data_IF_241585505130
#
_entry.id   IF_241585505130
#
_cell.length_a   1.000
_cell.length_b   1.000
_cell.length_c   1.000
_cell.angle_alpha   90.00
_cell.angle_beta   90.00
_cell.angle_gamma   90.00
#
_symmetry.space_group_name_H-M   'P 1'
#
loop_
_entity.id
_entity.type
_entity.pdbx_description
1 polymer ?
#
# COMPACT_ATOMS: atom_id res chain seq x y z
N UNK A 1 25.18 0.44 -18.33
CA UNK A 1 24.24 1.73 -17.35
C UNK A 1 23.47 0.59 -17.07
N UNK A 2 23.21 0.58 -15.38
CA UNK A 2 22.02 -0.41 -14.79
C UNK A 2 20.84 0.15 -14.88
N UNK A 3 20.16 -0.03 -15.47
CA UNK A 3 19.01 0.20 -15.76
C UNK A 3 18.55 -1.06 -16.84
N UNK A 4 17.88 -2.07 -15.86
CA UNK A 4 18.10 -3.53 -16.03
C UNK A 4 16.99 -3.29 -16.59
N UNK A 5 16.78 -4.63 -17.94
CA UNK A 5 15.26 -4.83 -18.54
C UNK A 5 13.96 -4.95 -17.52
N UNK A 6 14.35 -5.42 -16.56
CA UNK A 6 13.16 -5.82 -16.12
C UNK A 6 12.26 -4.38 -14.96
N UNK A 7 13.19 -3.44 -15.10
CA UNK A 7 12.77 -1.76 -14.75
C UNK A 7 11.60 -1.61 -15.51
N UNK A 8 10.56 -1.39 -14.79
CA UNK A 8 9.08 -1.06 -15.59
C UNK A 8 9.91 0.18 -16.37
N UNK A 9 10.34 1.11 -15.78
CA UNK A 9 10.96 2.69 -16.96
C UNK A 9 11.74 2.02 -17.76
N UNK A 10 12.13 0.97 -18.03
CA UNK A 10 13.51 0.80 -18.89
C UNK A 10 13.19 1.03 -20.82
N UNK A 11 12.31 0.80 -21.19
CA UNK A 11 11.56 1.04 -22.58
C UNK A 11 11.95 2.61 -22.90
N UNK A 12 10.91 2.80 -21.76
CA UNK A 12 10.93 5.02 -22.11
C UNK A 12 12.22 5.42 -21.32
N UNK A 13 13.17 4.79 -20.84
CA UNK A 13 14.66 5.40 -20.20
C UNK A 13 15.49 5.77 -21.98
N UNK A 14 15.52 3.91 -22.52
CA UNK A 14 16.46 3.50 -23.82
C UNK A 14 15.54 4.38 -24.83
N UNK A 15 14.36 4.46 -24.86
CA UNK A 15 13.72 5.25 -26.43
C UNK A 15 13.40 6.97 -25.94
N UNK A 16 13.23 7.39 -24.73
CA UNK A 16 13.34 8.80 -24.75
C UNK A 16 14.04 9.61 -24.02
N UNK A 17 14.84 8.86 -23.26
CA UNK A 17 16.27 9.71 -22.55
C UNK A 17 17.05 9.41 -23.07
N UNK A 18 17.69 8.17 -23.80
CA UNK A 18 18.92 7.82 -24.44
C UNK A 18 18.66 7.61 -25.81
N UNK A 19 17.54 8.05 -26.61
CA UNK A 19 17.36 7.98 -28.07
C UNK A 19 17.25 7.18 -28.69
N UNK A 20 17.91 5.70 -28.03
CA UNK A 20 18.22 4.32 -28.47
C UNK A 20 16.96 3.69 -28.82
N UNK A 21 16.70 3.09 -30.31
CA UNK A 21 15.20 2.65 -30.88
C UNK A 21 15.27 1.00 -29.95
N UNK A 22 13.97 0.90 -29.44
CA UNK A 22 13.68 -0.78 -28.79
C UNK A 22 12.40 -0.57 -29.03
N UNK A 23 11.75 -1.81 -29.54
CA UNK A 23 10.68 -2.18 -30.18
C UNK A 23 9.64 -2.70 -29.22
N UNK A 24 8.21 -2.15 -29.22
CA UNK A 24 7.69 -2.27 -27.78
C UNK A 24 6.81 -0.92 -27.36
N UNK A 25 5.45 -1.24 -26.87
CA UNK A 25 4.97 -0.54 -26.35
C UNK A 25 5.32 0.34 -24.78
N UNK A 26 5.36 1.75 -25.14
CA UNK A 26 6.46 2.49 -24.36
C UNK A 26 5.64 3.28 -23.44
N UNK A 27 5.24 2.51 -21.91
CA UNK A 27 4.02 3.08 -20.83
C UNK A 27 4.75 4.33 -20.37
N UNK A 28 4.01 5.42 -20.15
CA UNK A 28 4.03 6.73 -19.49
C UNK A 28 3.34 6.70 -18.24
N UNK A 29 4.74 6.73 -17.10
CA UNK A 29 3.84 6.15 -15.49
C UNK A 29 4.61 8.03 -14.82
N UNK A 30 3.83 7.67 -13.67
CA UNK A 30 4.07 8.84 -12.64
C UNK A 30 5.88 9.04 -12.71
N UNK A 31 6.51 7.79 -12.68
CA UNK A 31 8.40 7.37 -12.61
C UNK A 31 8.15 8.13 -13.87
N UNK A 32 8.34 7.86 -14.90
CA UNK A 32 8.81 7.97 -16.27
C UNK A 32 8.87 9.32 -17.01
N UNK A 33 7.55 9.91 -16.43
CA UNK A 33 7.24 11.19 -16.31
C UNK A 33 8.48 12.31 -15.43
N UNK A 34 9.01 11.92 -14.69
CA UNK A 34 10.19 12.53 -13.79
C UNK A 34 10.83 12.21 -14.51
N UNK A 35 11.50 10.99 -15.12
CA UNK A 35 12.99 10.82 -16.28
C UNK A 35 12.89 12.17 -17.41
N UNK A 36 11.66 11.78 -17.91
CA UNK A 36 11.47 13.24 -18.82
C UNK A 36 12.00 14.33 -18.00
N UNK A 37 11.18 14.88 -17.16
CA UNK A 37 11.40 16.33 -16.37
C UNK A 37 13.46 16.68 -16.15
N UNK A 38 13.58 15.59 -15.69
CA UNK A 38 14.86 15.49 -15.28
C UNK A 38 15.87 16.06 -16.75
N UNK A 39 15.29 15.15 -17.80
CA UNK A 39 16.19 15.43 -19.10
C UNK A 39 15.71 16.83 -19.40
N UNK A 40 14.61 16.92 -19.00
CA UNK A 40 14.03 19.14 -19.45
C UNK A 40 15.16 19.87 -19.07
N UNK A 41 14.59 19.60 -17.94
CA UNK A 41 15.62 20.12 -16.61
C UNK A 41 17.19 20.63 -16.78
N UNK A 42 18.19 19.67 -17.25
CA UNK A 42 19.20 19.21 -17.69
C UNK A 42 19.19 19.99 -18.97
N UNK A 43 18.78 19.62 -19.99
CA UNK A 43 18.52 20.49 -20.75
C UNK A 43 18.67 22.13 -20.58
N UNK A 44 17.63 22.37 -20.29
CA UNK A 44 17.67 23.72 -19.53
C UNK A 44 18.61 24.06 -18.92
N UNK A 45 19.54 23.97 -17.82
CA UNK A 45 20.23 24.05 -16.69
C UNK A 45 21.98 24.49 -18.06
N UNK A 46 22.17 23.52 -18.92
CA UNK A 46 22.80 23.95 -19.64
C UNK A 46 22.71 24.97 -20.73
N UNK A 47 21.89 24.98 -21.59
CA UNK A 47 21.66 26.39 -21.99
C UNK A 47 21.92 27.59 -21.46
N UNK A 48 21.32 27.62 -20.39
CA UNK A 48 21.79 28.66 -19.15
C UNK A 48 22.77 28.90 -18.73
N UNK A 49 23.51 27.64 -18.83
CA UNK A 49 25.25 27.62 -18.48
C UNK A 49 25.71 28.64 -19.56
N UNK A 50 25.37 27.84 -21.03
CA UNK A 50 25.76 28.18 -21.93
C UNK A 50 25.56 29.96 -22.29
N UNK A 51 24.42 30.28 -22.13
CA UNK A 51 24.16 31.84 -22.36
C UNK A 51 24.49 32.68 -21.16
N UNK A 52 24.75 32.31 -19.83
CA UNK A 52 25.39 32.52 -18.98
C UNK A 52 26.80 32.94 -19.71
N UNK A 53 27.61 32.31 -20.01
CA UNK A 53 28.72 32.15 -20.56
C UNK A 53 29.17 33.04 -21.84
N UNK A 54 28.42 33.97 -22.28
CA UNK A 54 28.44 34.36 -23.44
C UNK A 54 28.10 34.28 -24.63
N UNK A 55 27.59 32.76 -24.64
CA UNK A 55 27.02 31.53 -25.41
C UNK A 55 28.92 31.44 -26.00
N UNK A 56 29.58 31.00 -25.09
CA UNK A 56 31.46 30.93 -25.07
C UNK A 56 31.22 28.81 -25.21
N UNK A 57 31.46 28.17 -26.35
CA UNK A 57 31.05 26.49 -26.72
C UNK A 57 32.30 26.32 -25.38
N UNK A 58 33.44 27.10 -24.60
CA UNK A 58 34.44 27.14 -23.84
C UNK A 58 33.73 26.32 -22.33
N UNK A 59 32.77 27.27 -21.88
CA UNK A 59 31.91 26.93 -20.75
C UNK A 59 31.45 25.14 -20.81
N UNK A 60 30.73 25.06 -21.90
CA UNK A 60 30.16 23.12 -22.13
C UNK A 60 31.59 22.51 -22.31
N UNK A 61 32.49 22.87 -22.94
CA UNK A 61 33.42 21.79 -22.81
C UNK A 61 34.59 21.53 -21.61
N UNK A 62 34.44 23.09 -21.16
CA UNK A 62 35.05 22.54 -19.45
C UNK A 62 34.20 21.44 -19.06
N UNK A 63 32.73 21.88 -19.00
CA UNK A 63 31.91 20.88 -18.21
C UNK A 63 32.24 19.58 -18.67
N UNK A 64 31.98 19.34 -19.79
CA UNK A 64 32.28 18.05 -20.63
C UNK A 64 33.49 17.13 -20.16
N UNK A 65 34.75 18.38 -20.02
CA UNK A 65 36.35 17.80 -19.38
C UNK A 65 35.42 17.33 -18.09
N UNK A 66 35.07 18.13 -17.17
CA UNK A 66 35.03 18.02 -15.73
C UNK A 66 34.78 16.85 -15.68
N UNK A 67 33.20 15.96 -16.13
CA UNK A 67 32.44 15.53 -15.79
C UNK A 67 32.66 13.94 -16.50
N UNK A 68 33.34 13.58 -17.38
CA UNK A 68 34.10 13.02 -18.39
C UNK A 68 35.88 12.43 -17.98
N UNK A 69 36.28 13.36 -17.58
CA UNK A 69 37.76 13.38 -17.30
C UNK A 69 38.11 13.51 -15.77
N UNK A 70 37.61 14.44 -14.96
CA UNK A 70 37.94 14.95 -13.49
C UNK A 70 37.25 13.93 -12.91
N UNK A 71 35.43 14.30 -13.02
CA UNK A 71 34.92 13.05 -11.99
C UNK A 71 35.40 11.53 -12.31
N UNK A 72 35.72 11.04 -10.75
CA UNK A 72 36.13 9.69 -10.44
C UNK A 72 35.06 8.65 -10.12
N UNK A 73 34.82 7.40 -10.76
CA UNK A 73 33.75 6.76 -9.92
C UNK A 73 34.62 5.52 -9.47
N UNK A 74 33.89 5.45 -8.05
CA UNK A 74 34.74 4.23 -7.40
C UNK A 74 33.82 2.97 -7.82
N UNK A 75 34.15 1.87 -8.43
CA UNK A 75 33.11 0.77 -9.03
C UNK A 75 33.71 -0.52 -7.71
N UNK A 76 32.76 -0.67 -7.21
CA UNK A 76 32.86 -2.08 -6.19
C UNK A 76 32.14 -3.85 -7.11
N UNK A 77 33.29 -4.35 -7.07
CA UNK A 77 32.39 -5.81 -7.28
C UNK A 77 32.34 -6.79 -6.11
N UNK A 78 31.07 -6.90 -6.26
CA UNK A 78 30.54 -8.27 -5.08
C UNK A 78 30.84 -9.45 -5.37
N UNK A 79 31.30 -10.12 -5.33
CA UNK A 79 31.66 -11.62 -5.59
C UNK A 79 30.77 -12.55 -5.07
N UNK A 80 30.36 -12.50 -4.04
CA UNK A 80 29.21 -12.94 -3.21
C UNK A 80 27.77 -12.61 -3.07
N UNK A 81 26.89 -13.41 -3.63
CA UNK A 81 25.85 -12.96 -3.13
C UNK A 81 25.04 -12.46 -1.66
N UNK A 82 25.67 -13.12 -0.61
CA UNK A 82 25.91 -13.17 0.80
C UNK A 82 26.24 -11.79 1.25
N UNK A 83 27.46 -10.70 0.69
CA UNK A 83 27.78 -9.79 1.01
C UNK A 83 26.89 -8.65 0.26
N UNK A 84 26.50 -9.09 -1.58
CA UNK A 84 26.01 -8.52 -1.75
C UNK A 84 24.48 -7.63 -0.96
N UNK A 85 23.83 -8.45 -0.41
CA UNK A 85 22.36 -7.74 0.08
C UNK A 85 22.84 -7.11 1.53
N UNK A 86 24.18 -7.73 2.25
CA UNK A 86 24.50 -6.72 3.49
C UNK A 86 25.14 -5.20 2.76
N UNK A 87 25.95 -5.56 1.55
CA UNK A 87 26.58 -4.37 1.26
C UNK A 87 25.38 -3.24 0.53
N UNK A 88 24.25 -3.86 0.08
CA UNK A 88 23.52 -3.20 -0.01
C UNK A 88 22.43 -2.35 0.55
N UNK A 89 22.16 -3.25 1.97
CA UNK A 89 21.63 -3.05 3.15
C UNK A 89 22.47 -1.66 3.75
N UNK A 90 23.63 -1.18 3.79
CA UNK A 90 24.45 -0.81 4.82
C UNK A 90 24.87 0.52 3.80
N UNK A 91 25.18 0.26 2.17
CA UNK A 91 25.34 1.60 1.31
C UNK A 91 24.31 2.04 1.14
N UNK A 92 22.79 1.86 1.18
CA UNK A 92 22.02 2.95 0.62
C UNK A 92 21.46 3.59 2.19
N UNK A 93 22.05 3.36 3.26
CA UNK A 93 21.92 4.65 4.58
C UNK A 93 22.39 5.35 4.28
N UNK A 94 23.29 5.96 3.57
CA UNK A 94 24.10 7.22 2.93
C UNK A 94 22.85 7.93 1.97
N UNK A 95 22.25 7.81 1.36
CA UNK A 95 21.74 8.13 0.45
C UNK A 95 20.04 8.48 0.27
N UNK A 96 19.13 8.37 -0.37
CA UNK A 96 17.53 8.32 -0.50
C UNK A 96 17.57 6.70 -0.10
N UNK A 97 16.97 6.28 1.17
CA UNK A 97 16.59 5.52 2.16
C UNK A 97 15.72 4.49 0.69
N UNK A 98 15.70 3.04 0.44
CA UNK A 98 15.00 2.34 -0.12
C UNK A 98 13.64 2.41 0.70
N UNK A 99 12.78 2.15 0.05
CA UNK A 99 10.93 1.62 0.09
C UNK A 99 11.07 0.44 1.25
N UNK A 100 10.69 -0.29 1.78
CA UNK A 100 10.48 -1.25 2.24
C UNK A 100 10.26 -2.44 1.04
N UNK A 101 9.34 -2.32 0.35
CA UNK A 101 8.97 -3.03 -0.70
C UNK A 101 10.11 -3.13 -1.66
N UNK A 102 11.15 -2.09 -1.64
CA UNK A 102 12.08 -2.54 -2.46
C UNK A 102 13.53 -3.55 -1.21
N UNK A 103 13.46 -2.83 -0.03
CA UNK A 103 14.27 -3.78 0.59
C UNK A 103 13.57 -5.34 0.68
N UNK A 104 12.10 -5.60 0.35
CA UNK A 104 11.61 -7.18 0.65
C UNK A 104 11.62 -7.29 -0.65
N UNK A 105 12.22 -6.99 -1.96
CA UNK A 105 12.84 -7.63 -3.06
C UNK A 105 13.70 -8.15 -3.17
N UNK A 106 14.96 -7.06 -2.29
CA UNK A 106 15.76 -7.83 -2.70
C UNK A 106 16.41 -8.66 -1.56
N UNK A 107 15.60 -9.10 -0.17
CA UNK A 107 15.43 -10.39 0.58
C UNK A 107 14.82 -11.19 0.17
N UNK A 108 14.06 -11.37 -0.88
CA UNK A 108 13.03 -12.42 -1.40
C UNK A 108 14.08 -13.22 -2.47
N UNK A 109 14.96 -12.36 -3.19
CA UNK A 109 16.19 -12.61 -4.19
C UNK A 109 17.07 -12.81 -3.69
N UNK A 110 17.40 -12.27 -2.55
CA UNK A 110 18.71 -13.24 -1.48
C UNK A 110 18.33 -14.66 -0.82
N UNK A 111 17.30 -14.80 -0.48
CA UNK A 111 16.83 -16.03 0.44
C UNK A 111 16.32 -17.07 -0.92
N UNK A 112 16.39 -17.05 -2.03
CA UNK A 112 16.52 -17.83 -3.32
C UNK A 112 17.53 -18.50 -3.46
N UNK A 113 19.13 -17.78 -2.80
CA UNK A 113 20.24 -18.18 -3.18
C UNK A 113 20.47 -19.34 -2.33
N UNK A 114 19.81 -19.11 -0.62
CA UNK A 114 19.77 -20.07 -0.13
C UNK A 114 19.46 -20.96 0.21
N UNK A 115 18.47 -21.76 -0.55
CA UNK A 115 17.38 -22.90 -0.87
C UNK A 115 18.41 -24.20 -1.62
N UNK A 116 18.19 -24.93 -1.60
CA UNK A 116 18.91 -26.42 -1.83
C UNK A 116 17.90 -26.76 -3.29
N UNK A 117 16.80 -26.48 -3.72
CA UNK A 117 16.37 -26.22 -4.85
C UNK A 117 17.23 -26.34 -6.08
N UNK A 118 16.98 -26.97 -7.23
CA UNK A 118 17.46 -26.83 -8.63
C UNK A 118 17.57 -25.06 -8.93
N UNK A 119 18.05 -25.16 -9.56
CA UNK A 119 18.74 -23.72 -10.18
C UNK A 119 18.15 -23.22 -11.29
N UNK A 120 17.18 -23.88 -11.64
CA UNK A 120 15.98 -23.77 -12.59
C UNK A 120 15.39 -23.07 -12.07
N UNK A 121 14.46 -23.71 -10.75
CA UNK A 121 13.23 -23.20 -10.06
C UNK A 121 13.53 -21.55 -9.53
N UNK A 122 14.67 -22.03 -8.79
CA UNK A 122 15.44 -20.60 -8.41
C UNK A 122 15.45 -19.71 -8.91
N UNK A 123 15.70 -19.83 -10.58
CA UNK A 123 15.56 -18.60 -11.32
C UNK A 123 14.38 -18.32 -11.88
N UNK A 124 13.62 -19.31 -11.84
CA UNK A 124 12.10 -19.02 -11.92
C UNK A 124 11.53 -18.38 -11.00
N UNK A 125 11.44 -18.18 -9.80
CA UNK A 125 11.12 -17.49 -9.14
C UNK A 125 11.60 -16.47 -8.74
N UNK A 126 13.21 -15.97 -8.73
CA UNK A 126 13.59 -14.92 -9.32
C UNK A 126 12.85 -13.99 -10.50
N UNK A 127 12.98 -14.57 -11.38
CA UNK A 127 12.10 -13.93 -12.54
C UNK A 127 10.87 -13.46 -12.25
N UNK A 128 9.64 -14.33 -11.50
CA UNK A 128 8.62 -13.95 -11.15
C UNK A 128 8.73 -12.77 -9.82
N UNK A 129 9.48 -12.75 -9.43
CA UNK A 129 10.10 -11.98 -8.23
C UNK A 129 9.77 -10.59 -8.75
N UNK A 130 10.70 -10.11 -9.93
CA UNK A 130 10.81 -9.01 -10.67
C UNK A 130 9.70 -8.87 -11.69
N UNK A 131 8.86 -9.69 -12.19
CA UNK A 131 8.07 -9.45 -13.05
C UNK A 131 7.13 -8.92 -11.94
N UNK A 132 6.65 -9.71 -10.98
CA UNK A 132 5.59 -8.89 -9.66
C UNK A 132 6.09 -7.31 -9.13
N UNK A 133 7.18 -6.94 -8.86
CA UNK A 133 7.80 -5.87 -8.91
C UNK A 133 7.62 -4.51 -9.85
N UNK A 134 7.54 -4.63 -10.82
CA UNK A 134 7.60 -4.23 -12.23
C UNK A 134 6.25 -3.95 -12.32
N UNK A 135 4.98 -5.10 -12.59
CA UNK A 135 3.71 -5.01 -12.25
C UNK A 135 3.39 -3.81 -10.69
N UNK A 136 3.94 -4.13 -10.07
CA UNK A 136 3.48 -3.43 -8.58
C UNK A 136 3.99 -1.96 -8.77
N UNK A 137 5.04 -1.57 -9.92
CA UNK A 137 5.54 -0.36 -9.65
C UNK A 137 4.52 0.61 -11.42
N UNK A 138 4.30 -0.51 -12.41
CA UNK A 138 3.05 -0.01 -12.97
C UNK A 138 1.91 0.61 -12.67
N UNK A 139 1.07 -0.58 -11.19
CA UNK A 139 -0.01 0.30 -11.11
C UNK A 139 0.23 1.41 -10.29
N UNK A 140 1.36 1.34 -9.13
CA UNK A 140 1.95 2.47 -8.45
C UNK A 140 2.07 3.86 -9.18
N UNK A 141 2.38 3.43 -10.10
CA UNK A 141 2.42 4.62 -11.19
C UNK A 141 1.55 5.17 -11.79
N UNK A 142 0.61 4.51 -12.08
CA UNK A 142 -0.62 4.27 -13.61
C UNK A 142 -0.62 5.69 -13.22
N UNK A 143 -0.97 6.68 -12.37
CA UNK A 143 -1.81 7.95 -12.15
C UNK A 143 -0.94 8.98 -12.28
N UNK A 144 -0.51 9.74 -13.49
CA UNK A 144 0.33 10.57 -13.71
C UNK A 144 0.86 11.31 -12.96
N UNK A 145 0.07 11.83 -12.17
CA UNK A 145 -0.49 13.11 -10.89
C UNK A 145 -0.31 13.13 -9.92
N UNK A 146 -0.39 11.79 -8.94
CA UNK A 146 -0.18 11.69 -8.13
C UNK A 146 0.36 9.55 -7.64
N UNK A 147 1.01 9.74 -7.99
CA UNK A 147 1.58 7.78 -7.50
C UNK A 147 1.09 7.60 -6.48
N UNK A 148 0.91 6.29 -5.99
CA UNK A 148 0.54 5.78 -4.83
C UNK A 148 1.67 5.00 -3.88
N UNK A 149 1.30 5.23 -2.45
CA UNK A 149 2.68 4.60 -1.92
C UNK A 149 3.18 3.14 -1.54
N UNK A 150 4.21 2.56 -2.00
CA UNK A 150 4.33 1.12 -1.85
C UNK A 150 4.32 0.71 -0.63
N UNK A 151 4.28 1.92 0.83
CA UNK A 151 4.50 1.40 1.98
C UNK A 151 3.21 1.33 2.42
N UNK A 152 2.23 2.38 2.27
CA UNK A 152 0.66 2.18 2.45
C UNK A 152 0.01 0.87 1.56
N UNK A 153 0.41 0.44 -0.07
CA UNK A 153 0.09 -0.82 -0.36
C UNK A 153 0.74 -1.89 0.48
N UNK A 154 1.88 -2.02 0.91
CA UNK A 154 2.77 -3.36 1.15
C UNK A 154 2.26 -3.55 2.81
N UNK A 155 1.54 -2.50 3.67
CA UNK A 155 1.55 -2.49 4.97
C UNK A 155 -0.35 -3.38 4.75
N UNK A 156 -1.06 -2.88 3.62
CA UNK A 156 -2.27 -3.43 3.34
C UNK A 156 -2.35 -4.57 3.45
N UNK A 157 -1.44 -4.93 2.64
CA UNK A 157 -1.45 -6.39 1.55
C UNK A 157 -0.80 -7.68 3.01
N UNK A 158 0.14 -6.63 3.90
CA UNK A 158 -0.05 -7.54 4.92
C UNK A 158 -0.83 -7.61 5.86
N UNK A 159 -1.61 -6.96 6.24
CA UNK A 159 -3.09 -6.96 6.64
C UNK A 159 -3.44 -8.36 6.22
N UNK A 160 -3.92 -8.25 4.68
CA UNK A 160 -4.40 -9.16 3.93
C UNK A 160 -4.41 -10.75 4.68
N UNK A 161 -2.81 -10.63 4.17
CA UNK A 161 -1.88 -12.21 4.13
C UNK A 161 -1.45 -12.69 5.15
N UNK A 162 -1.12 -11.73 6.12
CA UNK A 162 -0.39 -12.62 7.86
C UNK A 162 -1.95 -11.72 9.12
N UNK A 163 -2.52 -10.86 8.54
CA UNK A 163 -3.48 -10.74 9.77
C UNK A 163 -3.31 -9.73 10.66
N UNK A 164 -4.30 -9.25 11.73
CA UNK A 164 -3.24 -8.35 12.47
C UNK A 164 -3.80 -8.08 13.84
N UNK A 165 -2.58 -8.27 14.82
CA UNK A 165 -2.86 -8.15 16.46
C UNK A 165 -2.74 -6.46 16.95
N UNK A 166 -3.62 -6.27 17.93
CA UNK A 166 -3.46 -4.97 18.86
C UNK A 166 -2.09 -5.25 19.61
N UNK A 167 -1.83 -6.40 20.31
CA UNK A 167 -1.15 -6.53 21.32
C UNK A 167 0.36 -6.86 20.53
N UNK A 168 0.63 -7.03 19.53
CA UNK A 168 1.80 -6.73 18.58
C UNK A 168 1.93 -5.43 17.99
N UNK A 169 1.98 -4.57 18.89
CA UNK A 169 2.41 -3.12 17.89
C UNK A 169 3.69 -3.38 17.44
N UNK A 170 3.66 -4.50 16.51
CA UNK A 170 4.62 -4.91 15.33
C UNK A 170 4.76 -4.50 14.21
N UNK A 171 5.60 -3.39 13.92
CA UNK A 171 6.05 -2.69 12.52
C UNK A 171 5.82 -4.15 11.79
N UNK A 172 4.44 -3.99 10.43
CA UNK A 172 5.14 -4.53 8.99
C UNK A 172 6.06 -4.94 8.55
N UNK A 173 7.26 -3.95 8.43
CA UNK A 173 8.60 -4.22 8.22
C UNK A 173 9.09 -5.25 9.06
N UNK A 174 9.02 -4.94 10.31
CA UNK A 174 9.99 -5.71 11.15
C UNK A 174 9.28 -7.10 11.14
N UNK A 175 8.58 -7.35 10.80
CA UNK A 175 7.48 -8.46 10.66
C UNK A 175 8.46 -9.50 9.44
N UNK A 176 8.46 -8.74 8.44
CA UNK A 176 8.31 -9.21 7.18
C UNK A 176 9.66 -9.36 7.19
N UNK A 177 10.81 -8.73 7.63
CA UNK A 177 12.08 -8.53 7.29
C UNK A 177 13.03 -9.10 8.36
N UNK A 178 12.36 -9.31 9.15
CA UNK A 178 13.08 -9.72 10.54
C UNK A 178 12.61 -11.05 10.88
N UNK A 179 11.73 -11.22 11.08
CA UNK A 179 10.80 -12.57 11.37
C UNK A 179 10.36 -13.43 10.48
N UNK A 180 9.83 -13.03 9.60
CA UNK A 180 8.87 -14.01 8.40
C UNK A 180 9.93 -14.14 7.08
N UNK A 181 10.81 -13.43 6.44
CA UNK A 181 11.41 -13.48 5.30
C UNK A 181 12.84 -13.74 6.01
N UNK A 182 13.31 -14.57 6.75
CA UNK A 182 14.77 -14.62 7.56
C UNK A 182 15.41 -15.82 6.67
N UNK A 183 17.11 -15.26 6.63
CA UNK A 183 17.89 -16.46 6.25
C UNK A 183 17.66 -17.41 7.09
N UNK A 184 17.66 -17.33 8.67
CA UNK A 184 17.20 -18.44 9.95
C UNK A 184 16.31 -19.37 9.28
N UNK A 185 15.39 -18.78 8.86
CA UNK A 185 14.05 -20.16 8.63
C UNK A 185 14.31 -20.37 7.61
N UNK A 186 15.17 -20.35 6.38
CA UNK A 186 15.28 -21.14 5.71
C UNK A 186 16.71 -22.23 5.67
N UNK A 187 17.21 -22.13 6.78
CA UNK A 187 18.19 -22.91 7.15
C UNK A 187 17.93 -23.92 8.63
N UNK A 188 16.86 -23.66 9.54
CA UNK A 188 16.47 -23.81 10.46
C UNK A 188 14.73 -24.14 10.92
N UNK A 189 14.55 -25.37 10.97
CA UNK A 189 12.56 -25.02 11.55
C UNK A 189 12.50 -24.46 13.13
N UNK A 190 11.83 -22.73 12.93
CA UNK A 190 11.84 -22.03 13.83
C UNK A 190 10.05 -22.16 13.82
N UNK A 191 9.31 -22.36 15.17
CA UNK A 191 8.38 -21.53 15.38
C UNK A 191 8.94 -20.49 15.84
N UNK A 192 7.85 -19.33 15.32
CA UNK A 192 8.21 -17.94 15.90
C UNK A 192 6.97 -17.22 16.62
N UNK A 193 6.45 -18.14 17.99
CA UNK A 193 5.60 -17.47 18.79
C UNK A 193 6.00 -15.66 18.36
N UNK A 194 4.64 -14.94 18.09
CA UNK A 194 5.16 -13.75 18.21
C UNK A 194 4.97 -13.47 20.11
N UNK A 195 6.08 -13.43 20.77
CA UNK A 195 6.35 -13.24 21.64
C UNK A 195 6.43 -11.62 21.86
N UNK A 196 5.79 -10.71 23.31
CA UNK A 196 5.62 -9.41 23.07
C UNK A 196 7.22 -8.68 23.22
N UNK A 197 7.61 -7.94 22.95
CA UNK A 197 8.87 -6.97 22.40
C UNK A 197 8.72 -5.80 23.66
N UNK A 198 9.30 -5.96 24.21
CA UNK A 198 9.74 -5.27 25.16
C UNK A 198 10.10 -3.52 24.70
N UNK A 199 8.90 -2.65 25.21
CA UNK A 199 9.07 -1.34 24.47
C UNK A 199 10.63 -0.78 24.37
N UNK A 200 11.70 -0.46 23.27
CA UNK A 200 12.86 0.17 23.07
C UNK A 200 12.11 1.02 22.27
N UNK A 201 11.87 2.45 22.25
CA UNK A 201 12.38 3.81 21.22
C UNK A 201 11.56 3.16 19.97
N UNK A 202 10.64 4.04 19.74
CA UNK A 202 9.68 4.09 18.53
C UNK A 202 10.33 5.60 17.91
N UNK A 203 11.01 5.21 17.02
CA UNK A 203 11.44 6.72 15.84
C UNK A 203 10.39 6.84 15.73
N UNK A 204 9.35 8.06 15.68
CA UNK A 204 7.78 8.48 15.51
C UNK A 204 8.34 9.19 14.01
N UNK A 205 7.34 7.72 12.84
CA UNK A 205 6.86 8.53 12.14
C UNK A 205 5.98 8.03 11.21
N UNK A 206 4.76 8.58 11.63
CA UNK A 206 3.58 8.62 10.82
C UNK A 206 2.70 6.99 9.98
N UNK A 207 2.21 7.30 11.33
CA UNK A 207 0.96 6.90 10.85
C UNK A 207 -0.09 6.85 12.78
N UNK A 208 -0.75 7.88 13.15
CA UNK A 208 -1.58 8.03 14.06
C UNK A 208 -2.90 6.96 14.33
N UNK A 209 -2.51 6.09 15.04
CA UNK A 209 -3.57 5.35 15.45
C UNK A 209 -4.10 5.96 16.91
N UNK A 210 -5.03 6.29 17.05
CA UNK A 210 -4.86 7.44 18.27
C UNK A 210 -5.00 6.07 19.73
N UNK A 211 -4.30 6.54 20.75
CA UNK A 211 -4.24 5.41 22.03
C UNK A 211 -5.31 4.97 22.48
N UNK A 212 -6.59 5.67 21.98
CA UNK A 212 -7.90 5.46 23.27
C UNK A 212 -8.90 4.52 23.36
N UNK A 213 -8.80 3.16 22.49
CA UNK A 213 -9.41 2.65 22.60
C UNK A 213 -9.36 1.28 23.49
N UNK A 214 -8.70 1.79 24.90
CA UNK A 214 -8.58 1.03 26.13
C UNK A 214 -9.43 -0.46 26.39
N UNK A 215 -10.76 0.10 26.07
CA UNK A 215 -12.40 -0.60 27.39
C UNK A 215 -13.06 -2.04 26.49
N UNK A 216 -12.46 -2.49 25.39
CA UNK A 216 -12.93 -3.65 25.00
C UNK A 216 -12.05 -5.62 25.20
N UNK A 217 -12.75 -6.09 26.35
CA UNK A 217 -12.51 -7.11 26.53
C UNK A 217 -11.07 -8.01 26.65
N UNK A 218 -10.61 -8.47 27.62
CA UNK A 218 -9.44 -8.86 27.32
C UNK A 218 -9.53 -10.49 27.05
N UNK A 219 -10.67 -10.97 27.44
CA UNK A 219 -10.88 -12.27 27.15
C UNK A 219 -10.73 -13.21 25.20
N UNK A 220 -10.65 -11.99 24.33
CA UNK A 220 -10.55 -12.43 23.19
C UNK A 220 -9.17 -12.26 22.49
N UNK A 221 -8.52 -11.87 23.87
CA UNK A 221 -7.05 -11.55 23.34
C UNK A 221 -5.70 -12.24 23.35
N UNK A 222 -6.21 -13.76 24.06
CA UNK A 222 -5.13 -14.59 23.62
C UNK A 222 -4.89 -15.79 22.31
N UNK A 223 -6.11 -15.35 21.59
CA UNK A 223 -6.11 -16.61 20.07
C UNK A 223 -5.38 -15.69 19.41
N UNK A 224 -4.78 -15.04 19.25
CA UNK A 224 -4.66 -14.33 17.86
C UNK A 224 -3.62 -13.69 18.10
N UNK A 225 -2.73 -14.52 17.99
CA UNK A 225 -0.98 -14.27 17.89
C UNK A 225 -0.63 -14.64 16.48
N UNK A 226 0.13 -13.98 15.77
CA UNK A 226 0.70 -14.13 14.56
C UNK A 226 1.27 -15.21 14.61
N UNK A 227 1.03 -16.63 14.48
CA UNK A 227 1.93 -17.99 14.86
C UNK A 227 2.67 -18.04 13.39
N UNK A 228 4.05 -18.00 13.02
CA UNK A 228 4.45 -18.23 12.17
C UNK A 228 4.93 -19.60 12.57
N UNK A 229 4.97 -20.50 12.11
CA UNK A 229 5.60 -21.85 12.17
C UNK A 229 6.35 -22.65 10.75
N UNK A 230 7.36 -23.21 11.08
CA UNK A 230 8.05 -23.85 10.30
C UNK A 230 9.09 -23.50 9.30
N UNK A 231 9.64 -24.06 8.69
CA UNK A 231 10.70 -23.62 7.92
C UNK A 231 10.30 -23.03 6.87
N UNK A 232 10.93 -21.82 6.33
CA UNK A 232 10.43 -21.40 5.13
C UNK A 232 11.09 -21.95 3.94
N UNK A 233 9.36 -22.43 2.58
CA UNK A 233 9.86 -22.81 1.76
C UNK A 233 10.13 -21.82 0.62
N UNK A 234 10.75 -22.37 -0.61
CA UNK A 234 10.55 -21.48 -2.19
C UNK A 234 8.75 -21.74 -2.38
N UNK A 235 8.14 -22.36 -2.15
CA UNK A 235 6.82 -22.41 -2.35
C UNK A 235 5.77 -21.43 -1.37
N UNK A 236 6.62 -20.63 -0.38
CA UNK A 236 6.10 -19.74 0.72
C UNK A 236 6.31 -18.54 -0.25
N UNK A 237 7.52 -17.87 -0.82
CA UNK A 237 7.97 -17.06 -1.31
C UNK A 237 7.34 -17.04 -2.78
N UNK A 238 6.84 -18.03 -3.32
CA UNK A 238 6.27 -17.72 -4.95
C UNK A 238 4.45 -17.40 -4.38
N UNK A 239 3.58 -18.60 -3.47
CA UNK A 239 2.73 -17.46 -2.62
C UNK A 239 2.24 -16.53 -2.05
N UNK A 240 3.74 -15.86 -1.78
CA UNK A 240 3.38 -14.73 -1.27
C UNK A 240 3.46 -13.25 -2.80
N UNK A 241 4.46 -14.04 -3.03
CA UNK A 241 4.77 -12.97 -4.78
C UNK A 241 3.53 -12.70 -5.45
N UNK A 242 2.61 -14.36 -5.37
CA UNK A 242 1.50 -14.29 -6.21
C UNK A 242 0.55 -13.36 -5.49
N UNK A 243 0.11 -13.11 -3.89
CA UNK A 243 -0.73 -12.82 -3.62
C UNK A 243 -0.71 -11.28 -3.44
N UNK A 244 0.81 -10.82 -3.56
CA UNK A 244 1.16 -9.32 -3.95
C UNK A 244 0.47 -9.00 -5.21
N UNK A 245 0.81 -9.60 -6.35
CA UNK A 245 0.25 -9.70 -7.99
C UNK A 245 -1.31 -9.48 -8.00
N UNK A 246 -1.73 -10.34 -7.26
CA UNK A 246 -3.12 -10.41 -7.29
C UNK A 246 -3.94 -9.13 -6.46
N UNK A 247 -3.51 -8.68 -5.42
CA UNK A 247 -3.92 -7.46 -5.15
C UNK A 247 -4.04 -6.04 -5.62
N UNK A 248 -2.50 -5.84 -6.13
CA UNK A 248 -2.48 -4.79 -6.24
C UNK A 248 -3.35 -3.80 -7.49
N UNK A 249 -3.65 -4.55 -8.43
CA UNK A 249 -4.82 -3.73 -9.64
C UNK A 249 -5.81 -3.79 -8.57
N UNK A 250 -6.67 -4.11 -7.38
CA UNK A 250 -7.70 -3.67 -6.72
C UNK A 250 -7.54 -2.44 -5.75
N UNK A 251 -6.12 -2.45 -5.61
CA UNK A 251 -5.37 -1.68 -4.34
C UNK A 251 -5.41 -0.17 -5.34
N UNK A 252 -5.03 -0.17 -6.35
CA UNK A 252 -5.16 0.76 -7.66
C UNK A 252 -6.52 1.47 -8.14
N UNK A 253 -7.65 0.20 -8.19
CA UNK A 253 -8.80 0.71 -8.11
C UNK A 253 -9.88 1.45 -7.23
N UNK A 254 -8.83 1.14 -5.91
CA UNK A 254 -10.01 2.02 -4.60
C UNK A 254 -9.35 3.33 -4.44
N UNK A 255 -8.43 3.97 -5.05
CA UNK A 255 -7.91 4.93 -5.34
C UNK A 255 -8.42 6.11 -6.60
N UNK A 256 -8.42 5.00 -7.43
CA UNK A 256 -8.91 5.82 -8.80
C UNK A 256 -9.98 4.68 -9.74
N UNK A 257 -11.31 4.44 -9.30
CA UNK A 257 -12.17 3.85 -9.56
C UNK A 257 -12.78 4.30 -10.62
N UNK A 258 -12.62 5.90 -11.44
CA UNK A 258 -12.66 6.10 -12.88
C UNK A 258 -11.98 5.36 -13.51
N UNK A 259 -10.89 4.93 -13.61
CA UNK A 259 -9.78 4.65 -14.36
C UNK A 259 -9.66 3.16 -14.32
N UNK A 260 -10.73 2.42 -13.40
CA UNK A 260 -10.50 0.86 -13.28
C UNK A 260 -12.03 -0.20 -14.23
N UNK A 261 -11.71 -0.98 -14.62
CA UNK A 261 -12.86 -2.32 -15.29
C UNK A 261 -14.36 -2.44 -14.34
N UNK A 262 -14.04 -2.04 -13.23
CA UNK A 262 -15.35 -2.33 -12.66
C UNK A 262 -16.69 -1.55 -12.94
N UNK A 263 -17.97 -2.27 -12.60
CA UNK A 263 -19.28 -1.87 -12.98
C UNK A 263 -19.15 -0.50 -12.08
N UNK A 264 -19.88 0.76 -12.82
CA UNK A 264 -20.52 2.10 -12.63
C UNK A 264 -20.42 2.06 -11.57
N UNK A 265 -22.00 1.09 -11.17
CA UNK A 265 -22.36 1.27 -9.60
C UNK A 265 -21.27 0.41 -8.57
N UNK A 266 -19.83 -0.05 -8.62
CA UNK A 266 -19.03 -0.50 -7.63
C UNK A 266 -18.15 1.05 -7.80
N UNK A 267 -17.95 1.68 -9.00
CA UNK A 267 -17.34 3.03 -9.05
C UNK A 267 -17.79 4.08 -8.68
N UNK A 268 -19.16 4.10 -8.67
CA UNK A 268 -19.78 5.21 -7.77
C UNK A 268 -19.56 5.11 -6.11
N UNK A 269 -19.54 3.80 -5.46
CA UNK A 269 -19.34 3.58 -3.63
C UNK A 269 -18.41 3.61 -3.56
N UNK A 270 -17.18 3.78 -4.59
CA UNK A 270 -15.99 3.96 -4.18
C UNK A 270 -15.46 5.26 -4.25
N UNK A 271 -16.77 6.18 -4.97
CA UNK A 271 -16.26 7.35 -4.82
C UNK A 271 -16.85 7.93 -4.19
N UNK A 272 -18.09 7.97 -3.23
CA UNK A 272 -18.55 8.15 -2.26
C UNK A 272 -17.45 7.51 -0.84
N UNK A 273 -16.89 6.23 -0.96
CA UNK A 273 -15.97 5.98 -0.16
C UNK A 273 -14.77 6.77 -0.13
N UNK A 274 -14.07 7.25 -0.59
CA UNK A 274 -13.13 8.14 -1.54
C UNK A 274 -13.40 9.48 -0.36
N UNK A 275 -14.89 9.95 -0.92
CA UNK A 275 -15.56 11.35 -0.58
C UNK A 275 -15.03 11.41 1.17
N UNK A 276 -15.31 9.96 1.85
CA UNK A 276 -16.06 10.13 3.22
C UNK A 276 -14.49 10.10 3.87
N UNK A 277 -13.62 9.40 3.31
CA UNK A 277 -12.40 8.27 3.96
C UNK A 277 -12.78 7.54 4.44
N UNK A 278 -12.25 6.14 4.41
CA UNK A 278 -11.65 4.86 4.87
C UNK A 278 -11.36 3.56 5.00
N UNK A 279 -9.68 4.51 5.45
CA UNK A 279 -8.64 4.29 5.11
C UNK A 279 -8.37 3.00 6.08
N UNK A 280 -8.90 2.21 6.80
CA UNK A 280 -8.84 1.24 7.21
C UNK A 280 -9.93 -0.37 6.65
N UNK A 281 -10.72 0.61 6.18
CA UNK A 281 -11.48 -0.84 5.57
C UNK A 281 -10.70 -1.12 3.72
N UNK A 282 -9.63 -0.12 3.57
CA UNK A 282 -9.40 -0.62 2.21
C UNK A 282 -8.57 -2.17 2.39
N UNK A 283 -8.07 -2.44 3.13
CA UNK A 283 -7.80 -3.79 3.25
C UNK A 283 -8.74 -4.97 2.73
N UNK A 284 -9.47 -5.05 3.25
CA UNK A 284 -11.19 -5.58 3.27
C UNK A 284 -11.92 -5.46 2.12
N UNK A 285 -11.91 -4.17 2.00
CA UNK A 285 -12.22 -4.12 -0.03
C UNK A 285 -11.61 -4.44 -1.07
N UNK A 286 -10.32 -4.23 -0.50
CA UNK A 286 -9.77 -4.91 -1.48
C UNK A 286 -9.94 -6.39 -2.23
N UNK A 287 -9.81 -7.37 -0.68
CA UNK A 287 -9.78 -8.50 -0.58
C UNK A 287 -11.72 -8.76 -1.49
N UNK A 288 -12.37 -8.48 -1.29
CA UNK A 288 -14.46 -8.18 -1.29
C UNK A 288 -14.15 -8.00 -2.99
N UNK A 289 -13.04 -7.03 -2.92
CA UNK A 289 -13.12 -7.07 -5.05
C UNK A 289 -12.21 -8.15 -5.49
N UNK A 290 -11.42 -8.28 -5.09
CA UNK A 290 -10.60 -9.67 -5.60
C UNK A 290 -11.41 -11.08 -6.06
N UNK A 291 -11.99 -11.57 -4.72
CA UNK A 291 -13.20 -12.55 -4.84
C UNK A 291 -13.90 -12.41 -6.21
N UNK A 292 -13.84 -13.50 -6.84
CA UNK A 292 -14.60 -13.74 -7.80
C UNK A 292 -15.95 -14.59 -7.72
N UNK A 293 -16.32 -15.38 -6.73
CA UNK A 293 -17.33 -15.92 -5.89
C UNK A 293 -18.03 -14.98 -5.49
N UNK A 294 -17.76 -13.70 -4.90
CA UNK A 294 -18.79 -12.87 -4.37
C UNK A 294 -19.20 -12.11 -5.49
N UNK A 295 -20.49 -12.15 -5.43
CA UNK A 295 -21.38 -11.40 -6.24
C UNK A 295 -21.50 -9.94 -6.55
N UNK A 296 -21.15 -8.76 -7.54
CA UNK A 296 -21.84 -7.95 -7.89
C UNK A 296 -22.32 -7.54 -6.64
N UNK A 297 -23.72 -7.74 -6.66
CA UNK A 297 -25.01 -7.21 -5.56
C UNK A 297 -24.10 -7.16 -4.07
N UNK A 298 -23.35 -8.39 -3.61
CA UNK A 298 -23.25 -8.28 -2.76
C UNK A 298 -21.72 -7.59 -2.32
N UNK A 299 -20.68 -7.38 -3.42
CA UNK A 299 -20.09 -6.38 -3.37
C UNK A 299 -20.35 -4.90 -3.17
N UNK A 300 -21.62 -4.57 -3.77
CA UNK A 300 -21.97 -3.35 -3.49
C UNK A 300 -23.02 -3.06 -2.89
N UNK A 301 -23.60 -4.12 -2.16
CA UNK A 301 -24.21 -4.00 -0.69
C UNK A 301 -23.18 -3.61 0.42
N UNK A 302 -22.08 -4.77 0.53
CA UNK A 302 -20.84 -4.47 1.09
C UNK A 302 -20.40 -3.04 0.96
N UNK A 303 -20.25 -2.39 0.36
CA UNK A 303 -19.59 -1.03 0.13
C UNK A 303 -20.62 -0.04 0.58
N UNK A 304 -22.07 -0.11 0.80
CA UNK A 304 -23.25 0.64 1.51
C UNK A 304 -23.00 0.30 3.27
N UNK A 305 -22.85 -0.55 3.49
CA UNK A 305 -22.42 -1.14 5.13
C UNK A 305 -21.60 -0.37 5.22
N UNK A 306 -20.22 -0.33 4.50
CA UNK A 306 -18.90 0.28 5.09
C UNK A 306 -19.42 2.00 5.00
N UNK A 307 -19.98 2.27 3.86
CA UNK A 307 -20.32 4.16 3.92
C UNK A 307 -21.36 4.36 5.28
N UNK A 308 -22.13 3.27 5.70
CA UNK A 308 -23.04 3.67 6.85
C UNK A 308 -22.19 3.56 7.78
N UNK A 309 -21.47 2.72 8.04
CA UNK A 309 -20.57 2.59 9.16
C UNK A 309 -19.96 3.72 9.93
N UNK A 310 -18.84 4.27 8.86
CA UNK A 310 -18.24 5.37 8.69
C UNK A 310 -19.23 6.49 9.06
N UNK A 311 -19.81 6.97 8.20
CA UNK A 311 -21.05 7.85 8.25
C UNK A 311 -21.74 8.06 9.75
N UNK A 312 -22.16 7.03 10.50
CA UNK A 312 -22.94 7.01 11.16
C UNK A 312 -22.07 6.75 12.73
N UNK A 313 -20.90 6.04 13.02
CA UNK A 313 -19.83 6.12 13.99
C UNK A 313 -18.99 7.45 14.03
N UNK A 314 -17.96 7.61 12.80
CA UNK A 314 -17.15 8.48 12.58
C UNK A 314 -17.71 9.91 12.11
N UNK A 315 -18.64 10.32 11.71
CA UNK A 315 -18.60 11.51 11.05
C UNK A 315 -20.19 12.01 11.53
N UNK A 316 -20.98 11.26 11.74
CA UNK A 316 -22.16 11.34 12.63
C UNK A 316 -21.91 11.66 14.00
N UNK A 317 -21.48 10.70 14.80
CA UNK A 317 -21.92 10.37 16.12
C UNK A 317 -20.23 11.53 16.66
N UNK A 318 -19.28 11.02 15.87
CA UNK A 318 -18.11 12.10 16.58
C UNK A 318 -17.13 11.34 17.40
N UNK A 319 -18.13 10.65 18.00
CA UNK A 319 -17.51 9.81 19.34
C UNK A 319 -16.48 8.78 19.41
N UNK A 320 -15.84 7.90 18.11
CA UNK A 320 -14.80 7.21 17.38
C UNK A 320 -13.94 7.75 17.01
N UNK A 321 -12.87 7.84 16.50
CA UNK A 321 -12.01 7.95 15.55
C UNK A 321 -11.57 6.85 14.81
N UNK A 322 -11.91 5.21 15.67
CA UNK A 322 -11.90 4.21 15.12
C UNK A 322 -12.91 3.32 16.00
N UNK A 323 -13.16 2.19 15.35
CA UNK A 323 -13.81 1.10 16.20
C UNK A 323 -13.79 -0.38 15.21
N UNK A 324 -13.27 -1.11 16.12
CA UNK A 324 -13.55 -2.17 15.78
C UNK A 324 -12.25 -2.73 14.65
N UNK A 325 -11.54 -1.89 14.50
CA UNK A 325 -10.72 -1.88 13.34
C UNK A 325 -9.63 -3.04 13.13
N UNK A 326 -8.92 -3.66 14.21
CA UNK A 326 -8.57 -4.81 14.76
C UNK A 326 -9.39 -6.01 13.69
N UNK A 327 -10.72 -5.63 14.21
CA UNK A 327 -11.80 -6.83 14.01
C UNK A 327 -11.89 -7.20 12.47
N UNK A 328 -12.17 -5.97 11.47
CA UNK A 328 -11.96 -6.14 9.98
C UNK A 328 -11.07 -5.94 9.65
N UNK A 329 -9.59 -5.62 10.24
CA UNK A 329 -8.17 -6.34 9.15
C UNK A 329 -8.30 -7.81 9.18
N UNK A 330 -8.52 -8.34 10.38
CA UNK A 330 -8.73 -9.94 10.39
C UNK A 330 -9.48 -10.48 9.77
N UNK A 331 -10.95 -9.75 9.77
CA UNK A 331 -11.67 -10.66 8.53
C UNK A 331 -11.11 -10.19 7.36
N UNK A 332 -10.32 -9.00 6.48
CA UNK A 332 -9.61 -9.48 5.82
C UNK A 332 -8.99 -10.39 5.27
N UNK A 333 -7.91 -10.91 6.10
CA UNK A 333 -7.40 -12.40 6.31
C UNK A 333 -7.86 -13.06 6.24
N UNK A 334 -9.28 -13.58 7.02
CA UNK A 334 -10.34 -14.69 7.00
C UNK A 334 -11.16 -14.66 6.09
N UNK A 335 -11.38 -13.77 5.38
CA UNK A 335 -12.56 -13.59 4.09
C UNK A 335 -11.26 -14.13 3.27
N UNK A 336 -9.89 -13.51 3.04
CA UNK A 336 -8.81 -13.61 2.07
C UNK A 336 -8.65 -15.57 2.07
N UNK A 337 -8.37 -15.82 3.09
CA UNK A 337 -8.32 -17.73 3.16
C UNK A 337 -9.64 -18.11 3.01
N UNK A 338 -10.40 -17.68 2.57
CA UNK A 338 -12.24 -18.02 3.50
C UNK A 338 -12.23 -19.04 4.35
N UNK A 339 -12.12 -18.21 5.53
CA UNK A 339 -12.59 -19.00 6.99
C UNK A 339 -13.56 -18.23 7.31
N UNK A 340 -14.07 -17.27 6.86
CA UNK A 340 -15.59 -16.12 6.74
C UNK A 340 -16.33 -15.41 5.26
N UNK A 341 -17.53 -15.82 5.22
CA UNK A 341 -17.92 -15.37 4.24
C UNK A 341 -18.12 -13.80 3.62
N UNK A 342 -18.65 -13.48 3.00
CA UNK A 342 -19.14 -11.74 2.91
C UNK A 342 -20.46 -11.57 3.54
N UNK A 343 -21.26 -12.66 3.67
CA UNK A 343 -22.57 -12.58 4.94
C UNK A 343 -21.76 -12.52 5.64
N UNK A 344 -20.73 -12.63 6.81
CA UNK A 344 -20.42 -12.80 8.12
C UNK A 344 -20.11 -11.28 8.07
N UNK A 345 -18.97 -11.00 7.02
CA UNK A 345 -18.55 -9.53 6.97
C UNK A 345 -19.84 -8.52 6.76
N UNK A 346 -20.83 -8.34 6.05
CA UNK A 346 -22.29 -7.79 6.10
C UNK A 346 -22.42 -8.02 7.29
N UNK A 347 -23.10 -8.85 7.96
CA UNK A 347 -23.77 -8.68 9.78
C UNK A 347 -23.05 -8.27 10.86
N UNK A 348 -21.30 -8.27 10.59
CA UNK A 348 -20.88 -7.80 11.61
C UNK A 348 -20.61 -6.14 10.94
N UNK A 349 -21.04 -5.73 9.94
CA UNK A 349 -21.34 -3.97 9.51
C UNK A 349 -22.69 -3.90 9.92
N UNK A 350 -23.28 -4.31 9.77
CA UNK A 350 -25.05 -4.46 10.29
C UNK A 350 -25.38 -4.35 11.54
N UNK A 351 -24.41 -4.44 12.48
CA UNK A 351 -24.48 -4.75 13.85
C UNK A 351 -23.90 -3.42 14.44
N UNK A 352 -24.59 -2.30 13.59
CA UNK A 352 -24.44 -0.83 14.09
C UNK A 352 -25.80 -0.52 14.79
N UNK A 353 -26.61 -1.40 14.41
CA UNK A 353 -27.71 -1.41 15.10
C UNK A 353 -28.44 -1.72 16.65
N UNK A 354 -27.52 -2.75 16.80
CA UNK A 354 -27.45 -4.04 17.75
C UNK A 354 -26.72 -2.68 18.78
N UNK A 355 -25.42 -1.92 18.61
CA UNK A 355 -24.83 -0.94 19.58
C UNK A 355 -26.05 0.08 19.67
N UNK A 356 -27.11 0.07 19.54
CA UNK A 356 -28.15 1.08 20.04
C UNK A 356 -28.88 0.69 21.20
N UNK A 357 -28.84 -1.01 21.18
CA UNK A 357 -29.67 -1.28 22.18
C UNK A 357 -28.88 -1.90 23.69
N UNK A 358 -27.66 -1.91 24.03
CA UNK A 358 -26.74 -2.26 24.52
C UNK A 358 -25.73 -0.96 25.49
N UNK A 359 -25.78 -0.29 24.81
CA UNK A 359 -25.16 1.09 25.15
C UNK A 359 -25.62 2.60 25.20
N UNK A 360 -26.05 2.96 26.31
CA UNK A 360 -27.41 4.43 26.25
C UNK A 360 -26.18 5.40 25.39
N UNK A 361 -25.20 4.90 25.08
CA UNK A 361 -24.50 6.16 24.65
C UNK A 361 -24.88 6.71 22.88
N UNK A 362 -25.68 5.83 22.44
CA UNK A 362 -26.14 5.69 20.79
C UNK A 362 -27.81 6.41 20.83
N UNK A 363 -28.37 6.68 22.25
CA UNK A 363 -29.95 6.99 22.27
C UNK A 363 -30.21 7.95 21.53
N UNK A 364 -29.62 9.15 21.25
CA UNK A 364 -29.93 10.28 20.30
C UNK A 364 -29.45 9.28 18.91
N UNK A 365 -30.93 8.84 18.07
CA UNK A 365 -30.77 8.98 17.15
C UNK A 365 -29.92 9.67 15.84
N UNK A 366 -29.45 9.20 14.88
CA UNK A 366 -28.89 9.84 14.13
C UNK A 366 -29.32 11.27 13.73
N UNK A 367 -30.35 10.97 13.97
CA UNK A 367 -31.61 12.58 13.24
C UNK A 367 -31.45 13.20 14.65
N UNK A 368 -31.99 12.72 15.83
CA UNK A 368 -31.55 13.89 16.69
C UNK A 368 -30.36 14.67 16.76
N UNK A 369 -29.69 13.90 16.47
CA UNK A 369 -28.50 14.23 16.37
C UNK A 369 -27.88 15.40 15.40
N UNK A 370 -27.97 15.00 14.03
CA UNK A 370 -28.16 16.43 12.55
C UNK A 370 -29.22 17.22 13.06
N UNK A 371 -30.49 17.08 13.68
CA UNK A 371 -31.31 17.86 13.96
C UNK A 371 -30.77 19.08 15.10
N UNK A 372 -30.00 18.41 16.42
CA UNK A 372 -29.46 19.37 16.70
C UNK A 372 -28.40 20.54 16.53
N UNK A 373 -27.55 19.60 15.03
CA UNK A 373 -26.36 20.12 14.68
C UNK A 373 -27.03 21.35 13.51
N UNK A 374 -28.03 21.11 13.10
CA UNK A 374 -29.13 22.14 12.39
C UNK A 374 -29.48 23.33 12.98
N UNK A 375 -30.28 23.29 14.59
CA UNK A 375 -30.65 24.03 15.59
C UNK A 375 -29.84 25.03 15.92
N UNK A 376 -28.95 24.41 16.31
CA UNK A 376 -27.78 25.53 16.50
C UNK A 376 -26.75 26.45 15.59
N UNK A 377 -27.53 27.74 15.50
CA UNK A 377 -27.09 28.54 14.54
C UNK A 377 -25.58 28.51 14.13
N UNK A 378 -24.73 27.75 14.81
CA UNK A 378 -23.39 27.72 13.86
C UNK A 378 -22.87 25.90 14.21
N UNK A 379 -23.91 25.23 14.47
CA UNK A 379 -23.38 24.08 14.79
C UNK A 379 -22.78 23.01 13.69
N UNK A 380 -23.90 23.55 12.41
CA UNK A 380 -23.27 22.58 11.18
C UNK A 380 -21.71 23.41 10.54
N UNK A 381 -21.50 24.69 10.89
CA UNK A 381 -20.20 25.26 10.18
C UNK A 381 -19.16 24.49 10.93
N UNK A 382 -19.14 23.77 11.81
CA UNK A 382 -17.84 22.82 12.82
C UNK A 382 -18.51 21.56 12.33
N UNK A 383 -19.13 21.07 11.73
CA UNK A 383 -19.34 19.80 11.37
C UNK A 383 -18.35 19.50 10.29
N UNK A 384 -17.25 18.84 10.30
CA UNK A 384 -16.33 18.29 9.56
C UNK A 384 -16.95 17.56 7.97
N UNK A 385 -18.04 16.85 8.44
CA UNK A 385 -18.13 15.97 7.42
C UNK A 385 -19.85 16.77 6.60
N UNK A 386 -20.22 18.01 7.27
CA UNK A 386 -21.06 18.68 6.25
C UNK A 386 -20.75 18.98 4.84
N UNK A 387 -19.73 18.99 4.22
CA UNK A 387 -19.29 19.07 2.21
C UNK A 387 -19.56 17.79 2.09
N UNK A 388 -19.04 16.75 2.72
CA UNK A 388 -19.82 15.37 2.08
C UNK A 388 -21.70 15.13 2.67
N UNK A 389 -22.26 15.08 3.25
CA UNK A 389 -23.19 15.22 3.56
C UNK A 389 -24.14 16.04 2.56
N UNK A 390 -23.56 17.72 2.56
CA UNK A 390 -24.63 18.17 1.46
C UNK A 390 -24.22 17.53 -0.19
N UNK A 391 -22.67 17.36 -0.26
CA UNK A 391 -22.89 16.54 -1.45
C UNK A 391 -23.45 15.31 -2.07
N UNK A 392 -23.64 14.34 -1.12
CA UNK A 392 -24.55 12.98 -1.21
C UNK A 392 -26.42 13.95 -1.33
N UNK A 393 -26.47 15.12 -0.71
CA UNK A 393 -27.77 15.65 -0.67
C UNK A 393 -27.96 16.15 -2.74
N UNK A 394 -27.30 16.67 -2.73
CA UNK A 394 -27.98 17.09 -3.89
C UNK A 394 -27.54 15.66 -4.87
N UNK A 395 -26.80 15.72 -4.95
CA UNK A 395 -26.87 14.13 -5.96
C UNK A 395 -28.13 13.06 -5.98
N UNK A 396 -28.64 13.19 -4.48
CA UNK A 396 -30.15 12.30 -4.06
C UNK A 396 -31.07 13.31 -4.75
N UNK A 397 -30.62 14.81 -4.64
CA UNK A 397 -31.94 15.90 -5.19
C UNK A 397 -32.12 15.21 -6.45
N UNK A 398 -30.76 15.40 -7.14
CA UNK A 398 -30.78 15.32 -8.65
C UNK A 398 -31.13 14.06 -9.42
N UNK A 399 -31.33 13.03 -8.68
CA UNK A 399 -31.22 11.09 -9.03
C UNK A 399 -30.21 10.59 -9.40
N UNK A 400 -29.16 11.12 -8.88
CA UNK A 400 -27.99 10.18 -9.42
C UNK A 400 -27.20 9.50 -7.73
N UNK A 401 -27.94 9.15 -7.37
CA UNK A 401 -27.66 8.36 -5.96
C UNK A 401 -27.88 6.82 -6.09
N UNK A 402 -27.11 5.82 -6.37
CA UNK A 402 -27.63 4.75 -6.70
C UNK A 402 -28.03 3.91 -5.18
#
# INVERSE_FOLDING_TARGET
FGYEVDNPSYKFFKNKILETELEGKIEETFYTLNLQQAKNFFKKSICELYTAGNNNMEVINRLFINLTQKLKFNTYYIEDDFNVYIAFETMNNRGKRLSNLELLKNRLIYLTTLFKDDDEVKREIREDINDTWKEIYSYLGKNKARPLSDDEFLQAHWIIYFGYTRTNKENYTNFLLKKYFTQKRVIDDISIIAKEVESKEIDNDDYIISEEDEEDNEEAVEQNSLKVEGKLKLKDISNYINSLRQIIPYWYDLYFPEQSNLSEDIKLWLGKLNRINYAYFKPLTCVVLSKDDISEENKIKYLRLVERWIFLLFRLSGYFETYKNSKFYNMSKDLYIGNTTIEDVQNELNDVAVLNKDKEIFIDSPLSKITRLFKNNNGYYSWSTIRYFLYEYELYLKGKTG
#
